data_IF_217541817678
#
_entry.id   IF_217541817678
#
_cell.length_a   1.000
_cell.length_b   1.000
_cell.length_c   1.000
_cell.angle_alpha   90.00
_cell.angle_beta   90.00
_cell.angle_gamma   90.00
#
_symmetry.space_group_name_H-M   'P 1'
#
loop_
_entity.id
_entity.type
_entity.pdbx_description
1 polymer ?
#
# COMPACT_ATOMS: atom_id res chain seq x y z
N UNK A 1 28.36 0.02 -12.78
CA UNK A 1 27.67 -0.85 -14.10
C UNK A 1 27.41 -2.12 -14.09
N UNK A 2 28.46 -2.91 -14.02
CA UNK A 2 28.62 -4.52 -14.40
C UNK A 2 27.44 -5.41 -13.86
N UNK A 3 26.58 -5.13 -12.24
CA UNK A 3 25.78 -5.66 -12.14
C UNK A 3 24.14 -5.45 -12.53
N UNK A 4 24.00 -4.02 -13.65
CA UNK A 4 22.41 -4.27 -13.89
C UNK A 4 22.14 -5.42 -15.36
N UNK A 5 22.78 -5.08 -15.82
CA UNK A 5 22.50 -6.62 -16.90
C UNK A 5 22.04 -8.12 -16.54
N UNK A 6 22.75 -8.56 -15.01
CA UNK A 6 22.54 -9.64 -14.24
C UNK A 6 21.29 -9.42 -13.87
N UNK A 7 20.97 -8.36 -13.25
CA UNK A 7 19.92 -7.95 -12.65
C UNK A 7 19.04 -7.78 -13.43
N UNK A 8 18.68 -7.38 -14.40
CA UNK A 8 17.64 -7.08 -15.45
C UNK A 8 17.50 -8.66 -15.91
N UNK A 9 18.11 -9.47 -16.25
CA UNK A 9 17.65 -11.03 -16.54
C UNK A 9 17.22 -11.48 -15.63
N UNK A 10 17.35 -11.50 -13.90
CA UNK A 10 17.06 -12.34 -13.02
C UNK A 10 15.50 -11.62 -12.80
N UNK A 11 14.94 -10.20 -13.23
CA UNK A 11 13.64 -10.26 -13.04
C UNK A 11 12.63 -10.92 -14.05
N UNK A 12 13.24 -11.32 -14.87
CA UNK A 12 12.71 -12.58 -15.91
C UNK A 12 12.19 -13.73 -15.43
N UNK A 13 13.46 -14.34 -14.53
CA UNK A 13 13.07 -15.52 -13.89
C UNK A 13 11.73 -16.30 -13.41
N UNK A 14 11.27 -17.05 -13.73
CA UNK A 14 10.00 -17.98 -13.49
C UNK A 14 9.69 -18.26 -12.03
N UNK A 15 10.65 -18.41 -11.39
CA UNK A 15 10.93 -18.64 -10.11
C UNK A 15 10.78 -17.41 -9.27
N UNK A 16 9.51 -17.12 -8.48
CA UNK A 16 8.86 -16.25 -7.68
C UNK A 16 9.88 -15.82 -6.74
N UNK A 17 10.51 -16.49 -5.90
CA UNK A 17 11.66 -16.28 -5.19
C UNK A 17 12.82 -15.90 -5.48
N UNK A 18 13.27 -16.05 -6.52
CA UNK A 18 14.59 -15.92 -7.42
C UNK A 18 14.10 -14.43 -7.96
N UNK A 19 13.09 -14.49 -8.43
CA UNK A 19 12.51 -13.25 -9.04
C UNK A 19 12.43 -11.63 -7.52
N UNK A 20 12.33 -12.24 -6.27
CA UNK A 20 12.19 -11.74 -5.28
C UNK A 20 13.25 -11.39 -4.73
N UNK A 21 14.12 -12.03 -4.86
CA UNK A 21 15.87 -12.02 -4.29
C UNK A 21 16.28 -10.72 -4.82
N UNK A 22 16.05 -11.28 -6.56
CA UNK A 22 16.93 -9.77 -7.46
C UNK A 22 15.93 -8.83 -7.35
N UNK A 23 15.07 -8.39 -7.00
CA UNK A 23 14.24 -7.42 -6.59
C UNK A 23 14.70 -6.56 -5.70
N UNK A 24 14.73 -7.30 -4.86
CA UNK A 24 15.77 -6.65 -3.43
C UNK A 24 16.86 -6.38 -3.73
N UNK A 25 17.79 -6.65 -4.52
CA UNK A 25 19.13 -6.56 -5.05
C UNK A 25 18.79 -5.45 -5.64
N UNK A 26 18.30 -4.95 -6.04
CA UNK A 26 18.01 -2.94 -6.64
C UNK A 26 18.09 -1.77 -5.63
N UNK A 27 17.48 -2.26 -4.41
CA UNK A 27 18.33 -1.17 -3.76
C UNK A 27 20.01 -0.90 -3.26
N UNK A 28 20.62 -1.98 -3.04
CA UNK A 28 21.64 -1.96 -2.94
C UNK A 28 22.39 -1.30 -4.31
N UNK A 29 21.69 -1.71 -5.39
CA UNK A 29 22.52 -1.17 -6.97
C UNK A 29 21.96 0.80 -6.98
N UNK A 30 21.00 0.62 -7.06
CA UNK A 30 20.48 2.36 -6.92
C UNK A 30 21.02 3.26 -5.39
N UNK A 31 20.97 2.68 -4.38
CA UNK A 31 21.91 3.46 -3.27
C UNK A 31 23.60 3.39 -3.61
N UNK A 32 24.16 1.97 -4.00
CA UNK A 32 25.59 2.37 -4.36
C UNK A 32 25.87 2.98 -5.54
N UNK A 33 24.93 3.70 -6.49
CA UNK A 33 25.17 4.78 -7.74
C UNK A 33 24.19 5.75 -7.50
N UNK A 34 23.91 5.79 -6.50
CA UNK A 34 22.66 6.84 -6.69
C UNK A 34 23.37 8.95 -7.51
N UNK A 35 24.55 8.34 -7.79
CA UNK A 35 24.83 9.78 -8.83
C UNK A 35 24.03 9.08 -9.80
N UNK A 36 23.82 8.49 -10.43
CA UNK A 36 23.69 7.80 -11.99
C UNK A 36 21.50 8.31 -11.96
N UNK A 37 21.45 9.05 -13.02
CA UNK A 37 19.99 9.56 -12.83
C UNK A 37 19.33 8.41 -13.97
N UNK A 38 20.45 8.10 -14.97
CA UNK A 38 19.90 7.00 -16.15
C UNK A 38 19.88 6.06 -15.74
N UNK A 39 20.72 5.23 -14.52
CA UNK A 39 20.56 3.86 -14.00
C UNK A 39 19.22 3.81 -13.19
N UNK A 40 19.21 4.64 -12.30
CA UNK A 40 18.55 4.86 -11.41
C UNK A 40 16.62 5.02 -11.97
N UNK A 41 16.81 6.04 -12.94
CA UNK A 41 15.45 6.17 -14.25
C UNK A 41 15.03 4.71 -14.98
N UNK A 42 16.32 4.08 -15.17
CA UNK A 42 16.09 2.77 -15.85
C UNK A 42 15.60 1.73 -14.66
N UNK A 43 16.27 1.38 -13.88
CA UNK A 43 16.05 0.71 -12.53
C UNK A 43 14.32 1.26 -12.36
N UNK A 44 13.86 2.11 -12.01
CA UNK A 44 12.88 2.00 -11.74
C UNK A 44 11.58 1.85 -12.46
N UNK A 45 11.86 2.36 -13.82
CA UNK A 45 11.01 2.05 -14.76
C UNK A 45 11.19 0.26 -15.16
N UNK A 46 12.09 -0.72 -14.64
CA UNK A 46 11.97 -2.15 -15.00
C UNK A 46 11.28 -2.74 -14.04
N UNK A 47 11.20 -2.21 -12.61
CA UNK A 47 10.08 -2.50 -11.33
C UNK A 47 9.28 -1.99 -11.48
N UNK A 48 8.91 -0.92 -12.28
CA UNK A 48 7.36 -1.06 -12.72
C UNK A 48 6.90 -1.37 -13.50
N UNK A 49 7.24 -2.56 -14.56
CA UNK A 49 7.26 -3.04 -15.60
C UNK A 49 6.94 -4.69 -14.79
N UNK A 50 7.31 -4.84 -13.61
CA UNK A 50 7.58 -5.94 -12.88
C UNK A 50 6.55 -5.98 -12.26
N UNK A 51 6.27 -4.74 -11.03
CA UNK A 51 4.66 -4.36 -10.72
C UNK A 51 3.70 -4.80 -11.24
N UNK A 52 3.48 -4.06 -12.71
CA UNK A 52 2.48 -3.80 -13.26
C UNK A 52 1.70 -5.27 -13.80
N UNK A 53 3.15 -6.48 -13.54
CA UNK A 53 2.15 -7.94 -14.26
C UNK A 53 2.09 -9.23 -13.09
N UNK A 54 3.12 -8.91 -12.21
CA UNK A 54 4.00 -9.83 -10.63
C UNK A 54 2.85 -10.19 -10.13
N UNK A 55 2.92 -11.29 -8.68
CA UNK A 55 2.31 -10.97 -8.01
C UNK A 55 2.02 -10.26 -6.62
N UNK A 56 1.39 -10.73 -5.60
CA UNK A 56 1.84 -9.99 -4.45
C UNK A 56 2.77 -10.00 -3.50
N UNK A 57 3.71 -10.84 -3.49
CA UNK A 57 5.13 -10.98 -3.51
C UNK A 57 6.01 -10.01 -4.03
N UNK A 58 6.07 -9.88 -5.48
CA UNK A 58 7.22 -9.34 -6.48
C UNK A 58 6.63 -8.03 -5.85
N UNK A 59 5.17 -7.26 -5.96
CA UNK A 59 5.32 -6.07 -5.74
C UNK A 59 5.52 -5.44 -4.34
N UNK A 60 5.25 -6.39 -3.24
CA UNK A 60 5.93 -6.12 -2.19
C UNK A 60 7.34 -5.85 -2.35
N UNK A 61 8.23 -6.50 -2.52
CA UNK A 61 9.95 -6.45 -2.38
C UNK A 61 9.93 -5.27 -3.45
N UNK A 62 9.01 -5.20 -4.26
CA UNK A 62 9.36 -3.96 -5.08
C UNK A 62 9.06 -2.39 -4.51
N UNK A 63 7.89 -2.34 -3.56
CA UNK A 63 7.95 -1.57 -2.87
C UNK A 63 8.68 -1.57 -1.30
N UNK A 64 9.45 -2.60 -1.44
CA UNK A 64 10.61 -2.42 -0.28
C UNK A 64 11.75 -1.85 -0.88
N UNK A 65 12.11 -2.23 -2.10
CA UNK A 65 13.12 -1.32 -2.44
C UNK A 65 12.42 0.18 -2.71
N UNK A 66 11.37 0.71 -3.26
CA UNK A 66 10.94 2.21 -3.12
C UNK A 66 11.27 3.00 -1.88
N UNK A 67 10.73 2.02 -0.76
CA UNK A 67 10.79 2.76 0.76
C UNK A 67 12.32 2.89 1.35
N UNK A 68 13.22 2.34 0.73
CA UNK A 68 14.82 1.90 0.88
C UNK A 68 15.47 2.68 0.02
N UNK A 69 14.84 3.43 -0.73
CA UNK A 69 15.67 4.34 -1.81
C UNK A 69 14.63 5.87 -1.59
N UNK A 70 14.13 6.17 -1.12
CA UNK A 70 13.03 7.22 -0.92
C UNK A 70 13.87 8.46 -1.21
N UNK A 71 15.03 8.65 -0.96
CA UNK A 71 15.69 10.38 -0.99
C UNK A 71 16.20 10.27 -2.30
N UNK A 72 16.51 9.09 -3.42
CA UNK A 72 16.70 9.09 -4.64
C UNK A 72 15.79 9.34 -5.63
N UNK A 73 14.57 8.62 -4.95
CA UNK A 73 13.31 9.16 -6.18
C UNK A 73 12.93 10.36 -6.70
N UNK A 74 13.41 11.84 -5.91
CA UNK A 74 12.92 12.34 -6.41
C UNK A 74 14.04 13.22 -7.80
N UNK A 75 14.97 12.67 -8.05
CA UNK A 75 16.09 12.37 -8.89
C UNK A 75 15.53 12.07 -10.47
N UNK A 76 14.13 11.04 -10.14
CA UNK A 76 14.08 10.35 -12.02
C UNK A 76 13.48 10.90 -12.75
N UNK A 77 14.08 10.71 -13.83
CA UNK A 77 13.33 11.72 -15.14
C UNK A 77 12.10 10.99 -15.72
N UNK A 78 11.73 9.79 -15.82
CA UNK A 78 10.64 9.43 -15.66
C UNK A 78 9.33 9.12 -15.12
N UNK A 79 9.15 9.82 -13.83
CA UNK A 79 8.63 9.74 -12.83
C UNK A 79 7.35 9.44 -13.47
N UNK A 80 6.66 10.14 -14.38
CA UNK A 80 5.22 9.94 -14.79
C UNK A 80 5.07 8.57 -15.29
N UNK A 81 5.97 8.33 -16.12
CA UNK A 81 5.35 6.50 -16.81
C UNK A 81 5.55 5.74 -15.88
N UNK A 82 6.52 5.88 -14.89
CA UNK A 82 6.86 4.77 -13.47
C UNK A 82 5.58 4.91 -12.74
N UNK A 83 4.73 6.30 -12.67
CA UNK A 83 2.99 6.04 -12.05
C UNK A 83 2.16 5.97 -12.59
N UNK A 84 2.14 5.78 -14.12
CA UNK A 84 1.27 5.21 -15.36
C UNK A 84 0.99 3.84 -15.38
N UNK A 85 2.37 3.43 -14.90
CA UNK A 85 2.66 1.93 -15.42
C UNK A 85 2.27 0.93 -13.68
N UNK A 86 2.61 1.82 -12.52
CA UNK A 86 2.14 1.32 -11.39
C UNK A 86 0.91 1.46 -10.96
N UNK A 87 -0.02 2.55 -11.33
CA UNK A 87 -1.37 3.06 -11.02
C UNK A 87 -2.34 2.36 -11.82
N UNK A 88 -1.77 1.77 -12.70
CA UNK A 88 -2.89 0.78 -13.80
C UNK A 88 -3.29 -0.37 -12.68
N UNK A 89 -2.75 -0.94 -11.74
CA UNK A 89 -2.62 -1.71 -10.58
C UNK A 89 -4.14 -1.77 -9.87
N UNK A 90 -4.08 -0.20 -9.35
CA UNK A 90 -5.44 0.17 -8.89
C UNK A 90 -6.61 -0.35 -9.39
N UNK A 91 -6.63 -0.84 -10.74
CA UNK A 91 -7.87 -1.47 -10.74
C UNK A 91 -8.12 -2.76 -10.57
N UNK A 92 -7.17 -3.53 -10.25
CA UNK A 92 -7.21 -5.03 -9.88
C UNK A 92 -8.23 -5.05 -8.73
N UNK A 93 -8.82 -6.38 -9.04
CA UNK A 93 -9.90 -7.21 -8.25
C UNK A 93 -9.17 -7.10 -7.19
N UNK A 94 -7.92 -7.57 -6.62
CA UNK A 94 -7.39 -7.80 -5.20
C UNK A 94 -6.98 -6.69 -4.34
N UNK A 95 -7.73 -6.63 -3.62
CA UNK A 95 -7.43 -5.86 -2.62
C UNK A 95 -5.97 -5.69 -1.92
N UNK A 96 -5.12 -6.66 -2.20
CA UNK A 96 -3.85 -6.53 -1.38
C UNK A 96 -2.99 -5.70 -2.57
N UNK A 97 -3.35 -6.28 -3.66
CA UNK A 97 -3.11 -5.90 -5.23
C UNK A 97 -2.89 -3.94 -4.83
N UNK A 98 -4.34 -3.86 -4.63
CA UNK A 98 -4.48 -1.99 -4.48
C UNK A 98 -4.22 -1.43 -3.42
N UNK A 99 -3.94 -2.42 -2.54
CA UNK A 99 -3.15 -1.55 -0.94
C UNK A 99 -1.63 -1.53 -1.01
N UNK A 100 -1.05 -2.40 -2.02
CA UNK A 100 0.44 -2.19 -2.24
C UNK A 100 0.38 -1.36 -3.11
N UNK A 101 -0.58 -0.73 -4.04
CA UNK A 101 -0.03 0.23 -4.95
C UNK A 101 -0.35 1.50 -4.23
N UNK A 102 -1.64 1.73 -3.53
CA UNK A 102 -1.42 2.59 -2.42
C UNK A 102 -0.29 2.97 -1.81
N UNK A 103 0.53 2.04 -1.31
CA UNK A 103 1.30 2.45 -0.61
C UNK A 103 2.87 2.46 -1.39
N UNK A 104 2.52 2.10 -2.52
CA UNK A 104 4.13 2.73 -4.02
C UNK A 104 3.47 4.14 -4.13
N UNK A 105 2.12 4.81 -4.14
CA UNK A 105 2.29 5.87 -4.74
C UNK A 105 2.41 6.45 -3.25
N UNK A 106 2.10 6.36 -1.33
CA UNK A 106 2.71 7.13 -0.89
C UNK A 106 4.32 6.74 -0.58
N UNK A 107 5.07 6.17 -0.69
CA UNK A 107 6.49 5.76 -1.10
C UNK A 107 7.28 6.76 -1.86
N UNK A 108 6.17 6.80 -3.01
CA UNK A 108 6.51 7.46 -4.04
C UNK A 108 5.92 9.43 -3.81
N UNK A 109 5.56 9.72 -2.81
CA UNK A 109 4.55 11.22 -3.12
C UNK A 109 5.14 11.98 -3.40
N UNK A 110 6.46 12.10 -3.74
CA UNK A 110 7.31 13.15 -4.37
C UNK A 110 7.50 13.52 -6.01
N UNK A 111 6.33 11.92 -6.30
CA UNK A 111 6.24 12.52 -8.01
C UNK A 111 4.90 12.68 -8.22
N UNK A 112 3.93 12.30 -7.40
CA UNK A 112 2.77 12.59 -6.92
C UNK A 112 1.73 12.98 -6.79
N UNK A 113 2.34 14.00 -5.96
CA UNK A 113 1.53 14.77 -4.82
C UNK A 113 0.60 15.88 -5.94
N UNK A 114 0.80 16.13 -6.77
CA UNK A 114 0.16 17.11 -7.61
C UNK A 114 -0.90 16.51 -8.49
N UNK A 115 -0.98 15.16 -8.82
CA UNK A 115 -1.74 13.89 -9.82
C UNK A 115 -3.18 14.43 -8.93
N UNK A 116 -4.39 14.89 -9.55
CA UNK A 116 -5.13 14.65 -8.84
C UNK A 116 -5.92 13.43 -9.15
N UNK A 117 -5.40 12.49 -10.31
CA UNK A 117 -6.37 11.21 -10.31
C UNK A 117 -5.72 10.69 -9.07
N UNK A 118 -4.20 10.73 -8.76
CA UNK A 118 -3.79 9.88 -7.10
C UNK A 118 -4.87 10.26 -5.95
N UNK A 119 -4.90 11.60 -5.75
CA UNK A 119 -5.50 12.44 -4.70
C UNK A 119 -7.10 11.17 -4.92
N UNK A 120 -7.84 11.17 -5.73
CA UNK A 120 -9.24 10.75 -5.52
C UNK A 120 -8.89 8.96 -5.65
N UNK A 121 -8.09 8.45 -6.35
CA UNK A 121 -8.26 7.07 -5.90
C UNK A 121 -7.26 7.03 -4.22
N UNK A 122 -6.86 7.69 -3.55
CA UNK A 122 -6.53 7.53 -1.85
C UNK A 122 -8.06 7.74 -1.46
N UNK A 123 -8.33 8.66 -1.53
CA UNK A 123 -9.95 8.98 -0.77
C UNK A 123 -10.91 8.12 -1.09
N UNK A 124 -10.94 7.26 -2.71
CA UNK A 124 -12.08 6.22 -2.77
C UNK A 124 -11.72 5.40 -1.59
N UNK A 125 -9.85 4.85 -1.50
CA UNK A 125 -9.99 3.78 -0.65
C UNK A 125 -9.84 4.13 0.75
N UNK A 126 -9.98 5.44 1.55
CA UNK A 126 -10.55 5.73 2.32
C UNK A 126 -11.13 4.90 2.60
N UNK A 127 -12.93 4.73 1.76
CA UNK A 127 -14.00 4.35 2.14
C UNK A 127 -14.07 2.86 1.79
N UNK A 128 -12.45 1.96 1.62
CA UNK A 128 -12.79 0.60 1.30
C UNK A 128 -13.55 -0.11 2.26
N UNK A 129 -13.85 -1.66 1.81
CA UNK A 129 -14.48 -2.45 3.14
C UNK A 129 -13.02 -3.15 3.57
N UNK A 130 -12.37 -3.42 2.65
CA UNK A 130 -11.07 -3.97 3.10
C UNK A 130 -10.22 -3.26 3.96
N UNK A 131 -9.91 -3.99 5.21
CA UNK A 131 -9.09 -3.53 6.16
C UNK A 131 -7.35 -2.91 5.46
N UNK A 132 -7.20 -3.76 4.71
CA UNK A 132 -5.84 -3.83 4.13
C UNK A 132 -5.75 -2.30 3.41
N UNK A 133 -6.76 -2.39 2.21
CA UNK A 133 -6.64 -1.19 1.65
C UNK A 133 -6.64 -0.02 2.43
N UNK A 134 -7.75 0.10 3.26
CA UNK A 134 -7.99 1.65 4.17
C UNK A 134 -6.68 2.49 4.78
N UNK A 135 -6.46 0.38 5.48
CA UNK A 135 -4.59 1.11 6.04
C UNK A 135 -3.79 1.54 5.14
N UNK A 136 -3.63 1.23 3.63
CA UNK A 136 -2.37 1.63 3.00
C UNK A 136 -3.13 3.26 1.91
N UNK A 137 -4.76 3.52 2.31
CA UNK A 137 -4.90 4.33 2.01
C UNK A 137 -4.68 5.54 3.25
N UNK A 138 -4.72 5.36 4.04
CA UNK A 138 -4.05 6.51 5.61
C UNK A 138 -2.82 6.38 5.61
N UNK A 139 -1.92 5.56 5.20
CA UNK A 139 -0.54 5.69 4.72
C UNK A 139 0.20 7.00 3.54
N UNK A 140 -0.75 6.26 2.55
CA UNK A 140 -0.41 7.03 1.29
C UNK A 140 -0.66 8.48 1.90
N UNK A 141 -2.00 8.76 2.11
CA UNK A 141 -2.54 10.21 2.69
C UNK A 141 -1.68 10.87 3.21
N UNK A 142 -0.80 10.53 4.53
CA UNK A 142 -0.25 11.18 5.55
C UNK A 142 0.74 11.96 4.82
N UNK A 143 1.37 10.66 3.82
CA UNK A 143 2.81 11.53 3.10
C UNK A 143 2.49 12.28 1.84
N UNK A 144 1.03 12.41 1.28
CA UNK A 144 0.78 13.13 0.33
C UNK A 144 0.30 14.32 0.86
N UNK A 145 -0.19 14.31 1.93
CA UNK A 145 -0.79 15.94 2.97
C UNK A 145 0.46 16.44 3.17
N UNK A 146 1.62 15.88 3.33
CA UNK A 146 2.90 16.68 4.07
C UNK A 146 3.41 17.51 2.92
N UNK A 147 2.74 17.04 1.18
CA UNK A 147 3.61 17.70 0.16
C UNK A 147 2.34 18.74 -0.81
N UNK A 148 0.97 18.10 -0.59
CA UNK A 148 0.03 18.92 -0.88
C UNK A 148 -0.76 19.43 -0.55
N UNK A 149 -1.11 20.58 -0.64
CA UNK A 149 -1.71 22.10 0.45
C UNK A 149 -3.21 21.25 -0.53
N UNK A 150 -3.38 21.33 -1.75
CA UNK A 150 -4.22 20.89 -2.12
C UNK A 150 -5.60 19.72 -1.49
N UNK A 151 -4.47 18.76 -1.42
CA UNK A 151 -5.03 17.75 -1.10
C UNK A 151 -5.34 17.66 0.72
N UNK A 152 -4.44 18.06 1.16
CA UNK A 152 -4.55 18.53 2.69
C UNK A 152 -5.79 19.48 3.01
N UNK A 153 -6.31 20.41 2.16
CA UNK A 153 -7.50 21.30 2.56
C UNK A 153 -8.99 20.37 2.18
N UNK A 154 -8.92 19.00 1.16
CA UNK A 154 -10.07 18.60 1.38
C UNK A 154 -9.95 16.94 2.02
N UNK A 155 -9.10 16.88 2.70
CA UNK A 155 -9.20 15.09 3.18
C UNK A 155 -10.09 15.33 5.02
N UNK A 156 -10.34 16.39 5.60
CA UNK A 156 -10.90 16.38 6.79
C UNK A 156 -12.29 15.64 6.77
N UNK A 157 -13.31 16.03 5.75
CA UNK A 157 -14.72 15.39 5.53
C UNK A 157 -14.23 13.74 5.46
N UNK A 158 -13.05 13.31 4.52
CA UNK A 158 -12.84 11.91 4.24
C UNK A 158 -12.32 11.31 6.21
N UNK A 159 -11.56 11.80 6.73
CA UNK A 159 -11.06 11.57 7.83
C UNK A 159 -12.46 11.55 8.72
N UNK A 160 -13.07 12.57 8.70
CA UNK A 160 -14.78 12.52 9.80
C UNK A 160 -15.34 11.20 9.40
N UNK A 161 -15.57 11.15 8.35
CA UNK A 161 -16.18 9.84 8.14
C UNK A 161 -15.87 8.61 7.95
N UNK A 162 -14.59 8.19 8.19
CA UNK A 162 -13.72 7.36 8.48
C UNK A 162 -14.27 6.81 9.74
N UNK A 163 -13.98 7.61 10.75
CA UNK A 163 -13.86 8.00 12.27
C UNK A 163 -14.98 7.17 12.24
N UNK A 164 -16.17 7.77 12.26
CA UNK A 164 -17.58 7.91 12.56
C UNK A 164 -17.71 6.21 11.38
N UNK A 165 -17.23 5.32 10.42
CA UNK A 165 -17.71 4.49 9.78
C UNK A 165 -17.01 3.21 11.07
N UNK A 166 -15.79 3.49 11.51
CA UNK A 166 -15.35 2.54 12.11
C UNK A 166 -16.10 2.71 13.57
N UNK A 167 -16.77 3.92 14.17
CA UNK A 167 -17.41 3.79 15.85
C UNK A 167 -18.60 2.72 15.73
N UNK A 168 -19.41 3.20 14.74
CA UNK A 168 -20.42 2.16 14.61
C UNK A 168 -19.96 1.02 13.99
N UNK A 169 -18.88 0.13 13.39
CA UNK A 169 -18.49 -1.02 13.67
C UNK A 169 -18.20 -1.41 14.87
N UNK A 170 -17.80 -0.93 15.95
CA UNK A 170 -17.59 -0.99 17.02
C UNK A 170 -18.51 -1.44 18.31
N UNK A 171 -19.69 -0.44 17.95
CA UNK A 171 -20.82 -0.49 18.05
C UNK A 171 -21.69 -1.58 18.24
N UNK A 172 -21.91 -1.88 16.72
CA UNK A 172 -22.20 -2.94 15.82
C UNK A 172 -21.68 -4.77 16.62
N UNK A 173 -20.48 -4.37 16.79
CA UNK A 173 -19.67 -5.92 17.30
C UNK A 173 -19.99 -5.82 18.76
N UNK A 174 -19.92 -4.56 19.58
CA UNK A 174 -20.51 -4.80 21.23
C UNK A 174 -21.53 -5.04 21.21
N UNK A 175 -23.22 -4.62 20.45
CA UNK A 175 -24.35 -5.13 20.63
C UNK A 175 -24.12 -6.78 20.14
N UNK A 176 -23.44 -7.07 19.34
CA UNK A 176 -23.89 -8.42 19.00
C UNK A 176 -23.38 -9.42 19.86
N UNK A 177 -21.93 -8.80 20.54
CA UNK A 177 -21.32 -9.63 22.00
C UNK A 177 -22.30 -9.88 23.14
N UNK A 178 -23.42 -8.44 23.48
CA UNK A 178 -23.77 -8.31 24.42
C UNK A 178 -25.13 -9.05 23.80
N UNK A 179 -25.81 -9.42 22.83
CA UNK A 179 -26.60 -10.81 22.53
C UNK A 179 -26.70 -12.14 22.19
N UNK A 180 -25.57 -12.49 21.82
CA UNK A 180 -24.88 -13.90 21.68
C UNK A 180 -24.46 -14.39 23.30
N UNK A 181 -24.15 -13.18 24.02
CA UNK A 181 -23.85 -13.54 25.98
C UNK A 181 -25.58 -14.26 26.61
N UNK A 182 -26.45 -13.80 26.34
CA UNK A 182 -28.29 -13.55 26.09
C UNK A 182 -28.59 -15.31 25.62
N UNK A 183 -27.59 -16.01 25.25
CA UNK A 183 -27.96 -17.27 24.74
C UNK A 183 -27.61 -18.69 25.77
N UNK A 184 -26.71 -18.11 26.60
CA UNK A 184 -26.32 -18.58 27.80
C UNK A 184 -27.02 -18.76 28.83
N UNK A 185 -28.29 -19.60 29.19
CA UNK A 185 -29.56 -19.26 30.10
C UNK A 185 -29.04 -19.07 31.36
N UNK A 186 -29.95 -18.93 32.07
CA UNK A 186 -29.69 -18.60 33.73
C UNK A 186 -29.72 -20.66 34.10
N UNK A 187 -28.54 -20.71 35.26
CA UNK A 187 -28.46 -21.79 36.08
C UNK A 187 -28.76 -20.76 37.12
N UNK A 188 -29.53 -20.76 37.81
CA UNK A 188 -30.20 -20.97 39.32
C UNK A 188 -31.73 -21.33 39.19
N UNK A 189 -32.26 -22.13 39.68
CA UNK A 189 -31.92 -23.07 40.94
C UNK A 189 -33.06 -24.11 41.55
N UNK A 190 -32.44 -24.97 41.49
CA UNK A 190 -33.06 -26.07 42.53
C UNK A 190 -33.04 -25.84 43.82
N UNK A 191 -33.19 -25.61 45.01
CA UNK A 191 -33.50 -25.55 46.69
C UNK A 191 -33.30 -26.85 47.12
N UNK A 192 -32.25 -26.40 48.25
CA UNK A 192 -32.37 -27.83 49.54
C UNK A 192 -33.50 -27.59 49.80
N UNK A 193 -34.12 -28.45 50.54
CA UNK A 193 -34.76 -28.81 52.02
C UNK A 193 -34.94 -30.06 52.24
N UNK A 194 -35.36 -30.52 53.86
CA UNK A 194 -34.63 -31.44 53.95
C UNK A 194 -35.94 -32.55 54.69
N UNK A 195 -35.39 -33.61 55.04
CA UNK A 195 -35.41 -34.64 56.56
C UNK A 195 -34.92 -36.27 56.25
#
# INVERSE_FOLDING_TARGET
>A
MDQFPVLDKGLRSPSANKQCETILQFSALIQNNSRDTILLNTALLKLADVFQSANNLSRYCVLSVLLQCGSHIRRVLNGDEFLKRTTFVLASNDPIARALTLRVLGACAVLCSDWLQVHHQVRMALSSKESPEVLAAIFALDRLCALSSRLSQGVLPCIIQLLESMTVQLDARVRLRTHGGALSGPTEALSADPR
#
